data_IF_553388930428
#
_entry.id   IF_553388930428
#
_cell.length_a   1.000
_cell.length_b   1.000
_cell.length_c   1.000
_cell.angle_alpha   90.00
_cell.angle_beta   90.00
_cell.angle_gamma   90.00
#
_symmetry.space_group_name_H-M   'P 1'
#
loop_
_entity.id
_entity.type
_entity.pdbx_description
1 polymer ?
#
# COMPACT_ATOMS: atom_id res chain seq x y z
N UNK A 1 20.78 -15.52 0.01
CA UNK A 1 20.07 -14.75 -0.13
C UNK A 1 18.76 -14.43 -0.43
N UNK A 2 18.13 -14.23 0.44
CA UNK A 2 16.48 -14.05 -0.40
C UNK A 2 16.02 -13.06 -1.21
N UNK A 3 15.51 -13.28 -2.17
CA UNK A 3 15.48 -11.72 -2.73
C UNK A 3 14.21 -11.18 -2.12
N UNK A 4 13.82 -9.81 -2.62
CA UNK A 4 13.31 -9.07 -1.85
C UNK A 4 12.08 -9.38 -2.98
N UNK A 5 11.05 -8.53 -1.89
CA UNK A 5 9.13 -9.26 -2.99
C UNK A 5 9.24 -8.13 -3.56
N UNK A 6 8.96 -8.60 -4.61
CA UNK A 6 8.53 -7.21 -5.91
C UNK A 6 6.87 -7.43 -5.45
N UNK A 7 6.05 -6.23 -6.10
CA UNK A 7 4.72 -5.80 -5.84
C UNK A 7 4.68 -5.13 -7.25
N UNK A 8 3.41 -4.59 -7.60
CA UNK A 8 3.15 -3.93 -8.75
C UNK A 8 1.84 -3.39 -8.24
N UNK A 9 1.59 -2.09 -9.01
CA UNK A 9 -0.15 -0.99 -9.11
C UNK A 9 -0.36 -0.65 -9.90
N UNK A 10 -1.63 -1.29 -10.43
CA UNK A 10 -1.93 -1.07 -12.02
C UNK A 10 -2.76 0.65 -11.78
N UNK A 11 -2.38 1.59 -12.55
CA UNK A 11 -2.66 2.84 -11.77
C UNK A 11 -3.57 3.40 -13.12
N UNK A 12 -4.56 3.79 -12.87
CA UNK A 12 -5.53 4.90 -13.47
C UNK A 12 -5.83 6.13 -13.12
N UNK A 13 -6.45 6.79 -14.08
CA UNK A 13 -6.53 8.34 -13.96
C UNK A 13 -7.91 8.41 -14.50
N UNK A 14 -8.73 9.15 -14.02
CA UNK A 14 -10.16 9.37 -14.58
C UNK A 14 -10.75 7.84 -15.25
N UNK A 15 -10.89 7.14 -14.98
CA UNK A 15 -10.68 5.28 -15.60
C UNK A 15 -9.88 5.27 -16.50
N UNK A 16 -9.21 5.80 -17.03
CA UNK A 16 -7.74 5.74 -18.06
C UNK A 16 -6.61 5.06 -17.32
N UNK A 17 -6.19 4.06 -18.00
CA UNK A 17 -5.70 3.14 -17.61
C UNK A 17 -3.97 4.17 -17.74
N UNK A 18 -2.88 4.78 -17.25
CA UNK A 18 -1.95 5.37 -17.50
C UNK A 18 -0.53 4.71 -17.00
N UNK A 19 -0.30 3.24 -16.12
CA UNK A 19 0.73 2.87 -16.19
C UNK A 19 0.56 1.63 -14.88
N UNK A 20 1.94 1.13 -14.72
CA UNK A 20 2.10 0.29 -13.67
C UNK A 20 3.27 0.75 -13.11
N UNK A 21 3.02 0.51 -11.57
CA UNK A 21 4.05 0.79 -10.63
C UNK A 21 4.87 -0.13 -9.76
N UNK A 22 5.60 -0.81 -9.99
CA UNK A 22 6.57 -1.26 -9.25
C UNK A 22 7.51 -1.35 -8.41
N UNK A 23 7.40 -2.29 -7.33
CA UNK A 23 7.77 -1.44 -5.86
C UNK A 23 8.94 -2.94 -5.67
N UNK A 24 10.13 -3.01 -5.17
CA UNK A 24 10.97 -3.74 -4.31
C UNK A 24 10.82 -3.47 -2.96
N UNK A 25 10.87 -4.37 -2.09
CA UNK A 25 11.13 -4.13 -0.74
C UNK A 25 12.19 -4.28 -0.09
N UNK A 26 12.71 -3.30 1.32
CA UNK A 26 13.95 -4.23 1.94
C UNK A 26 13.25 -5.15 3.10
N UNK A 27 13.18 -6.43 2.71
CA UNK A 27 12.40 -7.43 3.76
C UNK A 27 13.12 -7.90 4.57
N UNK A 28 14.76 -7.61 4.56
CA UNK A 28 15.78 -8.02 5.38
C UNK A 28 15.45 -7.05 6.57
N UNK A 29 15.34 -5.76 6.58
CA UNK A 29 15.41 -4.87 7.69
C UNK A 29 13.76 -4.46 8.04
N UNK A 30 12.90 -4.81 7.75
CA UNK A 30 11.02 -4.44 7.90
C UNK A 30 10.23 -5.41 6.97
N UNK A 31 10.61 -6.64 7.86
CA UNK A 31 9.85 -7.99 7.36
C UNK A 31 8.14 -7.75 7.51
N UNK A 32 7.94 -7.50 8.63
CA UNK A 32 6.36 -7.14 9.37
C UNK A 32 5.46 -5.91 8.15
N UNK A 33 6.60 -4.54 7.80
CA UNK A 33 6.19 -3.48 6.66
C UNK A 33 5.81 -4.56 5.76
N UNK A 34 6.75 -5.02 4.81
CA UNK A 34 7.04 -5.73 3.80
C UNK A 34 5.44 -6.62 3.46
N UNK A 35 5.83 -7.53 4.58
CA UNK A 35 4.93 -8.41 4.21
C UNK A 35 3.27 -7.96 4.65
N UNK A 36 2.91 -7.10 5.38
CA UNK A 36 1.54 -6.60 5.02
C UNK A 36 1.49 -5.92 3.75
N UNK A 37 2.39 -5.04 3.36
CA UNK A 37 2.24 -4.49 2.20
C UNK A 37 1.88 -5.25 0.88
N UNK A 38 2.62 -6.34 0.83
CA UNK A 38 2.85 -7.59 -0.35
C UNK A 38 1.25 -8.21 -0.03
N UNK A 39 1.00 -8.68 1.17
CA UNK A 39 -0.28 -9.53 0.86
C UNK A 39 -1.52 -8.71 0.43
N UNK A 40 -1.47 -7.30 1.16
CA UNK A 40 -2.86 -6.20 1.14
C UNK A 40 -2.38 -5.89 -0.72
N UNK A 41 -1.31 -6.36 -1.29
CA UNK A 41 -1.61 -6.17 -2.96
C UNK A 41 -2.13 -7.11 -3.68
N UNK A 42 -1.98 -8.11 -2.74
CA UNK A 42 -2.64 -9.46 -3.38
C UNK A 42 -4.22 -9.87 -3.29
N UNK A 43 -4.48 -9.71 -1.80
CA UNK A 43 -5.44 -9.74 -1.30
C UNK A 43 -5.57 -10.85 -0.47
N UNK A 44 -4.81 -11.51 -0.44
CA UNK A 44 -4.76 -13.19 0.10
C UNK A 44 -5.14 -13.32 1.65
N UNK A 45 -5.62 -12.25 2.22
CA UNK A 45 -5.79 -12.28 3.95
C UNK A 45 -7.15 -12.26 3.82
N UNK A 46 -8.16 -11.97 2.66
CA UNK A 46 -9.89 -11.99 2.47
C UNK A 46 -10.17 -11.00 3.22
N UNK A 47 -11.13 -11.16 4.63
CA UNK A 47 -11.98 -10.29 4.97
C UNK A 47 -11.21 -9.72 5.96
N UNK A 48 -11.40 -8.32 6.47
CA UNK A 48 -10.66 -7.99 7.45
C UNK A 48 -11.75 -8.16 8.79
N UNK A 49 -11.67 -7.30 9.92
CA UNK A 49 -12.39 -7.28 11.29
C UNK A 49 -13.30 -6.44 10.52
N UNK A 50 -12.92 -5.01 10.27
CA UNK A 50 -13.97 -4.56 9.52
C UNK A 50 -15.00 -4.69 8.18
N UNK A 51 -14.72 -6.10 7.90
CA UNK A 51 -16.03 -6.65 6.74
C UNK A 51 -15.45 -6.07 6.14
N UNK A 52 -14.38 -5.37 5.52
CA UNK A 52 -13.89 -4.84 4.37
C UNK A 52 -12.62 -5.62 3.60
N UNK A 53 -12.46 -6.07 2.69
CA UNK A 53 -11.44 -6.62 1.88
C UNK A 53 -9.87 -6.72 2.38
N UNK A 54 -9.17 -7.18 2.73
CA UNK A 54 -7.93 -6.50 3.01
C UNK A 54 -7.08 -6.84 1.41
N UNK A 55 -7.18 -6.01 0.79
CA UNK A 55 -6.75 -5.38 -0.89
C UNK A 55 -6.93 -4.36 -1.32
N UNK A 56 -5.91 -3.61 -1.73
CA UNK A 56 -6.22 -2.74 -2.49
C UNK A 56 -6.71 -2.46 -3.84
N UNK A 57 -6.91 -3.24 -4.53
CA UNK A 57 -7.53 -3.81 -5.78
C UNK A 57 -8.86 -3.74 -5.30
N UNK A 58 -9.85 -2.42 -5.57
CA UNK A 58 -11.54 -2.52 -4.96
C UNK A 58 -12.13 -1.19 -4.67
N UNK A 59 -10.92 -0.55 -4.25
CA UNK A 59 -11.03 0.94 -3.96
C UNK A 59 -11.56 1.88 -5.23
N UNK A 60 -12.03 1.45 -6.11
CA UNK A 60 -12.48 2.03 -7.17
C UNK A 60 -13.92 1.64 -8.20
N UNK A 61 -14.59 0.41 -7.75
CA UNK A 61 -16.04 0.54 -7.96
C UNK A 61 -17.40 0.45 -7.08
N UNK A 62 -17.10 0.66 -5.95
CA UNK A 62 -17.68 0.66 -5.47
C UNK A 62 -17.49 1.71 -4.15
N UNK A 63 -17.75 2.73 -4.39
CA UNK A 63 -17.95 4.46 -3.38
C UNK A 63 -16.88 4.44 -2.46
N UNK A 64 -15.93 3.03 -2.49
CA UNK A 64 -14.47 3.90 -1.25
C UNK A 64 -13.25 4.20 -2.22
N UNK A 65 -13.25 5.50 -2.81
CA UNK A 65 -12.21 6.17 -3.22
C UNK A 65 -10.97 5.13 -3.54
N UNK A 66 -9.97 5.55 -4.86
CA UNK A 66 -9.10 5.87 -5.14
C UNK A 66 -8.15 5.47 -4.44
N UNK A 67 -6.96 4.51 -4.27
CA UNK A 67 -6.02 4.32 -3.54
C UNK A 67 -5.37 5.38 -2.95
N UNK A 68 -4.79 6.23 -4.14
CA UNK A 68 -4.02 7.49 -3.64
C UNK A 68 -5.33 8.72 -3.22
N UNK A 69 -5.52 8.74 -2.26
CA UNK A 69 -6.47 9.74 -1.33
C UNK A 69 -6.10 10.93 -1.26
N UNK A 70 -4.53 11.57 -1.44
CA UNK A 70 -3.94 13.17 -1.79
C UNK A 70 -2.73 12.78 -2.47
N UNK A 71 -2.48 13.86 -2.50
CA UNK A 71 -0.94 14.43 -3.47
C UNK A 71 -0.87 16.10 -2.75
N UNK A 72 0.19 15.87 -2.21
CA UNK A 72 1.24 16.64 -2.11
C UNK A 72 2.83 16.79 -3.32
N UNK A 73 1.67 17.89 -4.13
CA UNK A 73 2.77 18.45 -5.35
C UNK A 73 3.99 18.95 -5.00
N UNK A 74 5.40 18.08 -5.55
CA UNK A 74 6.79 17.58 -5.71
C UNK A 74 7.16 16.77 -4.59
N UNK A 75 6.23 16.53 -2.96
CA UNK A 75 6.71 15.94 -1.59
C UNK A 75 6.32 14.64 -2.01
N UNK A 76 4.87 14.14 -2.23
CA UNK A 76 4.39 12.76 -1.96
C UNK A 76 3.07 12.59 -2.10
N UNK A 77 2.48 11.48 -2.48
CA UNK A 77 1.50 10.80 -3.05
C UNK A 77 0.93 9.74 -1.15
N UNK A 78 -0.08 10.06 -1.18
CA UNK A 78 -0.45 9.21 -0.04
C UNK A 78 -2.00 8.41 -0.26
N UNK A 79 -1.74 7.19 0.35
CA UNK A 79 -3.13 6.25 -0.13
C UNK A 79 -2.99 5.17 0.93
N UNK A 80 -3.77 3.88 0.59
CA UNK A 80 -3.88 3.01 1.37
C UNK A 80 -5.28 2.64 2.24
N UNK A 81 -6.07 3.91 2.02
CA UNK A 81 -6.98 4.05 3.15
C UNK A 81 -8.45 3.06 2.61
N UNK A 82 -8.67 1.81 3.12
CA UNK A 82 -8.92 0.93 2.84
C UNK A 82 -10.63 0.92 3.28
N UNK A 83 -11.09 1.40 4.30
CA UNK A 83 -12.09 1.06 5.06
C UNK A 83 -13.32 2.30 4.86
N UNK A 84 -12.83 3.21 4.69
CA UNK A 84 -13.84 4.14 4.86
C UNK A 84 -13.73 5.50 3.58
N UNK A 85 -13.17 5.11 2.85
CA UNK A 85 -12.92 6.23 1.48
C UNK A 85 -12.88 7.96 1.95
N UNK A 86 -12.87 8.31 2.99
CA UNK A 86 -12.60 9.54 3.35
C UNK A 86 -11.24 10.50 3.50
N UNK A 87 -9.97 8.78 2.98
CA UNK A 87 -8.84 9.15 3.57
C UNK A 87 -8.58 9.02 4.90
N UNK A 88 -9.57 8.38 5.57
CA UNK A 88 -9.09 7.73 7.24
C UNK A 88 -9.10 6.54 6.88
N UNK A 89 -8.84 5.83 8.39
CA UNK A 89 -9.13 4.21 8.25
C UNK A 89 -8.00 3.43 7.46
N UNK A 90 -8.65 2.25 7.54
CA UNK A 90 -7.10 1.09 6.78
C UNK A 90 -7.35 -0.09 8.35
N UNK A 91 -7.18 -1.19 7.62
CA UNK A 91 -6.95 -2.70 8.52
C UNK A 91 -5.25 -2.88 8.08
N UNK A 92 -4.83 -3.22 8.99
CA UNK A 92 -3.56 -4.33 8.69
C UNK A 92 -4.05 -5.59 8.88
N UNK A 93 -3.08 -6.58 8.02
CA UNK A 93 -3.27 -7.95 8.14
C UNK A 93 -3.18 -8.81 9.27
N UNK A 94 -2.58 -8.04 10.63
CA UNK A 94 -2.53 -8.07 11.49
C UNK A 94 -3.59 -7.69 12.46
N UNK A 95 -4.32 -6.71 11.84
CA UNK A 95 -5.56 -6.20 12.72
C UNK A 95 -5.26 -4.65 12.85
N UNK A 96 -5.80 -4.13 14.15
CA UNK A 96 -5.70 -2.65 14.52
C UNK A 96 -4.14 -1.95 14.78
N UNK A 97 -2.73 -2.71 15.03
CA UNK A 97 -1.71 -2.05 14.91
C UNK A 97 -0.89 -3.26 14.99
N UNK A 98 0.64 -2.56 14.76
CA UNK A 98 1.79 -3.62 14.56
C UNK A 98 2.77 -2.62 15.27
N UNK A 99 4.18 -2.97 15.78
CA UNK A 99 4.60 -2.17 16.05
C UNK A 99 6.05 -1.70 14.91
N UNK A 100 6.79 -0.50 15.48
CA UNK A 100 7.31 0.01 14.65
C UNK A 100 8.88 -0.60 14.37
N UNK A 101 9.30 -1.33 12.80
CA UNK A 101 10.33 -1.84 12.91
C UNK A 101 11.41 -0.35 12.69
N UNK A 102 12.34 -1.33 11.76
CA UNK A 102 13.66 -0.34 11.40
C UNK A 102 13.34 1.05 10.52
N UNK A 103 13.54 2.40 11.66
CA UNK A 103 13.67 3.53 10.93
C UNK A 103 15.41 4.47 10.61
N UNK A 104 15.55 4.02 10.72
CA UNK A 104 17.30 4.38 9.89
C UNK A 104 17.11 4.14 8.80
N UNK A 105 16.25 4.09 8.05
CA UNK A 105 16.38 4.44 6.80
C UNK A 105 16.20 5.90 6.07
N UNK A 106 16.87 6.61 5.56
CA UNK A 106 17.01 8.06 5.01
C UNK A 106 15.90 8.26 3.67
N UNK A 107 14.82 8.94 3.95
CA UNK A 107 14.53 9.14 2.20
C UNK A 107 15.12 9.58 1.71
N UNK A 108 16.31 9.15 0.81
CA UNK A 108 17.39 9.39 -0.46
C UNK A 108 16.63 10.51 -1.46
N UNK A 109 15.06 10.19 -2.19
CA UNK A 109 14.97 10.64 -2.66
C UNK A 109 13.63 9.96 -3.70
N UNK A 110 13.39 10.88 -4.95
CA UNK A 110 12.03 10.65 -5.44
C UNK A 110 11.79 8.81 -5.71
N UNK A 111 10.90 7.81 -4.75
CA UNK A 111 10.54 6.49 -5.41
C UNK A 111 11.78 5.90 -4.83
N UNK A 112 13.12 6.65 -4.04
CA UNK A 112 14.50 5.88 -4.19
C UNK A 112 14.95 4.32 -4.61
N UNK A 113 15.47 4.85 -5.95
CA UNK A 113 16.18 4.12 -6.82
C UNK A 113 17.55 3.76 -6.01
N UNK A 114 17.57 2.25 -5.14
CA UNK A 114 18.94 1.86 -5.05
C UNK A 114 19.31 1.17 -6.12
#
# INVERSE_FOLDING_TARGET
MANNPRVFLDIAVSSIAVGQIVIEHFAYTNPLTVENFRALCTGEKGIGESDIPLHYKGSVEDSIGSIIHGIDPDHVWFGGYMTQGNGFGGEWIYGDEFPDEELSLVLAGAGDDV
#
